data_IF_936375302924
#
_entry.id   IF_936375302924
#
_cell.length_a   1.000
_cell.length_b   1.000
_cell.length_c   1.000
_cell.angle_alpha   90.00
_cell.angle_beta   90.00
_cell.angle_gamma   90.00
#
_symmetry.space_group_name_H-M   'P 1'
#
loop_
_entity.id
_entity.type
_entity.pdbx_description
1 polymer ?
#
# COMPACT_ATOMS: atom_id res chain seq x y z
N UNK A 1 -26.92 -2.49 20.82
CA UNK A 1 -28.79 -1.77 20.46
C UNK A 1 -28.86 -2.26 19.09
N UNK A 2 -29.20 -3.44 18.60
CA UNK A 2 -29.05 -3.64 17.18
C UNK A 2 -30.12 -2.68 16.39
N UNK A 3 -29.88 -2.52 15.34
CA UNK A 3 -30.73 -1.25 14.50
C UNK A 3 -31.79 -1.60 13.49
N UNK A 4 -33.22 -1.30 13.69
CA UNK A 4 -34.15 -2.21 12.94
C UNK A 4 -34.12 -2.43 11.50
N UNK A 5 -34.13 -3.66 11.24
CA UNK A 5 -33.72 -4.16 9.57
C UNK A 5 -34.93 -3.61 8.98
N UNK A 6 -34.33 -3.39 8.03
CA UNK A 6 -34.86 -2.46 6.55
C UNK A 6 -36.59 -3.04 5.94
N UNK A 7 -37.01 -2.09 6.62
CA UNK A 7 -38.68 -2.49 5.90
C UNK A 7 -38.78 -2.79 4.37
N UNK A 8 -39.98 -3.05 3.96
CA UNK A 8 -40.01 -3.37 2.67
C UNK A 8 -40.12 -1.63 2.04
N UNK A 9 -40.98 -1.10 2.47
CA UNK A 9 -41.08 0.60 2.06
C UNK A 9 -39.82 1.10 2.18
N UNK A 10 -38.92 1.50 2.86
CA UNK A 10 -37.79 1.64 3.27
C UNK A 10 -36.51 1.20 1.75
N UNK A 11 -36.56 -0.31 1.59
CA UNK A 11 -36.12 -0.63 0.67
C UNK A 11 -36.64 0.34 -0.75
N UNK A 12 -37.84 -0.01 -1.13
CA UNK A 12 -38.00 1.06 -2.29
C UNK A 12 -37.94 2.14 -2.56
N UNK A 13 -38.10 3.40 -1.06
CA UNK A 13 -37.29 4.39 -0.94
C UNK A 13 -35.72 4.70 -1.25
N UNK A 14 -35.17 3.82 -0.87
CA UNK A 14 -33.49 3.85 -0.89
C UNK A 14 -33.34 3.49 -2.52
N UNK A 15 -33.78 2.71 -3.64
CA UNK A 15 -34.11 1.99 -4.64
C UNK A 15 -33.75 3.05 -5.47
N UNK A 16 -35.31 3.97 -5.56
CA UNK A 16 -35.71 5.26 -6.87
C UNK A 16 -34.61 5.56 -7.52
N UNK A 17 -33.61 5.98 -6.74
CA UNK A 17 -32.41 6.90 -7.90
C UNK A 17 -31.98 5.85 -8.14
N UNK A 18 -30.96 4.80 -8.17
CA UNK A 18 -30.75 3.63 -8.48
C UNK A 18 -31.50 3.25 -10.08
N UNK A 19 -32.59 2.68 -9.69
CA UNK A 19 -33.39 2.52 -10.32
C UNK A 19 -33.60 3.67 -11.82
N UNK A 20 -33.93 4.74 -11.80
CA UNK A 20 -33.53 5.92 -12.55
C UNK A 20 -32.25 5.85 -13.52
N UNK A 21 -31.36 5.43 -12.89
CA UNK A 21 -30.24 5.31 -13.70
C UNK A 21 -30.33 4.04 -14.45
N UNK A 22 -31.24 3.39 -14.15
CA UNK A 22 -31.34 1.76 -15.09
C UNK A 22 -30.42 0.78 -14.28
N UNK A 23 -30.04 0.68 -12.70
CA UNK A 23 -29.57 -0.02 -12.03
C UNK A 23 -31.34 -1.13 -11.05
N UNK A 24 -30.77 -2.22 -11.76
CA UNK A 24 -31.87 -3.54 -10.68
C UNK A 24 -31.44 -3.86 -9.82
N UNK A 25 -31.96 -3.85 -8.57
CA UNK A 25 -32.17 -4.08 -7.15
C UNK A 25 -32.08 -6.11 -7.85
N UNK A 26 -30.89 -6.73 -6.78
CA UNK A 26 -30.59 -7.96 -6.52
C UNK A 26 -31.51 -8.60 -5.46
N UNK A 27 -33.12 -8.85 -5.42
CA UNK A 27 -33.40 -8.93 -4.37
C UNK A 27 -32.90 -10.39 -3.19
N UNK A 28 -32.33 -11.28 -3.72
CA UNK A 28 -32.06 -12.78 -3.15
C UNK A 28 -30.24 -12.06 -2.55
N UNK A 29 -29.66 -11.09 -3.11
CA UNK A 29 -28.06 -10.50 -2.57
C UNK A 29 -28.35 -8.95 -1.55
N UNK A 30 -29.80 -9.03 -0.96
CA UNK A 30 -30.26 -8.04 -0.17
C UNK A 30 -30.16 -8.51 0.81
N UNK A 31 -29.61 -8.09 2.17
CA UNK A 31 -29.97 -8.50 3.67
C UNK A 31 -30.24 -6.86 4.46
N UNK A 32 -31.92 -7.54 4.45
CA UNK A 32 -32.88 -6.70 5.65
C UNK A 32 -32.25 -6.19 6.92
N UNK A 33 -31.63 -7.32 7.82
CA UNK A 33 -30.42 -7.19 9.00
C UNK A 33 -29.25 -6.68 8.91
N UNK A 34 -28.54 -6.73 8.02
CA UNK A 34 -27.47 -6.12 7.55
C UNK A 34 -27.90 -4.49 7.41
N UNK A 35 -28.96 -4.34 6.92
CA UNK A 35 -29.67 -2.52 6.23
C UNK A 35 -28.54 -3.18 5.24
N UNK A 36 -28.85 -3.88 3.96
CA UNK A 36 -27.79 -3.71 2.84
C UNK A 36 -28.54 -4.26 1.81
N UNK A 37 -28.69 -3.01 0.55
CA UNK A 37 -28.88 -3.48 -0.88
C UNK A 37 -28.57 -3.49 -1.62
N UNK A 38 -28.26 -4.69 -2.59
CA UNK A 38 -27.33 -4.95 -3.94
C UNK A 38 -28.01 -5.08 -4.94
N UNK A 39 -27.41 -4.36 -6.06
CA UNK A 39 -27.67 -4.33 -7.08
C UNK A 39 -27.04 -5.54 -7.86
N UNK A 40 -27.42 -5.67 -9.20
CA UNK A 40 -27.43 -6.67 -10.19
C UNK A 40 -26.13 -5.91 -11.08
N UNK A 41 -24.76 -7.16 -11.10
CA UNK A 41 -23.99 -6.52 -11.65
C UNK A 41 -24.30 -6.51 -13.07
N UNK A 42 -23.77 -5.16 -13.73
CA UNK A 42 -23.20 -4.54 -15.05
C UNK A 42 -22.17 -4.71 -15.85
N UNK A 43 -21.82 -5.09 -16.83
CA UNK A 43 -21.16 -5.07 -17.90
C UNK A 43 -21.06 -3.56 -18.22
N UNK A 44 -19.37 -3.05 -18.39
CA UNK A 44 -18.97 -1.65 -18.63
C UNK A 44 -18.38 -1.79 -20.02
N UNK A 45 -18.63 -0.85 -20.84
CA UNK A 45 -17.82 -1.27 -22.06
C UNK A 45 -15.94 -0.60 -21.58
N UNK A 46 -15.56 -1.11 -21.92
CA UNK A 46 -14.49 -0.60 -21.49
C UNK A 46 -13.60 -0.07 -22.66
N UNK A 47 -13.31 1.61 -22.28
CA UNK A 47 -12.61 1.84 -23.68
C UNK A 47 -10.82 1.55 -24.18
N UNK A 48 -10.55 0.91 -23.30
CA UNK A 48 -8.77 0.00 -22.65
C UNK A 48 -8.96 -0.99 -23.10
N UNK A 49 -8.42 -1.92 -24.25
CA UNK A 49 -8.43 -3.89 -24.26
C UNK A 49 -7.81 -4.61 -23.47
N UNK A 50 -7.33 -3.90 -21.95
CA UNK A 50 -7.61 -4.63 -20.96
C UNK A 50 -8.51 -4.46 -19.83
N UNK A 51 -8.90 -3.60 -20.11
CA UNK A 51 -10.34 -3.50 -19.31
C UNK A 51 -11.67 -4.61 -19.96
N UNK A 52 -11.46 -4.94 -21.33
CA UNK A 52 -12.79 -5.69 -21.45
C UNK A 52 -13.41 -7.01 -20.52
N UNK A 53 -14.62 -6.95 -20.44
CA UNK A 53 -14.99 -7.96 -19.40
C UNK A 53 -15.36 -7.12 -18.25
N UNK A 54 -15.26 -5.47 -18.02
CA UNK A 54 -15.13 -5.26 -16.56
C UNK A 54 -17.02 -5.24 -16.06
N UNK A 55 -16.93 -6.18 -15.12
CA UNK A 55 -17.98 -5.97 -14.29
C UNK A 55 -18.24 -5.36 -13.08
N UNK A 56 -19.38 -4.59 -13.00
CA UNK A 56 -19.76 -3.36 -11.98
C UNK A 56 -20.87 -4.01 -10.87
N UNK A 57 -20.92 -4.05 -9.95
CA UNK A 57 -21.17 -4.24 -8.86
C UNK A 57 -21.57 -3.27 -7.74
N UNK A 58 -23.04 -2.57 -7.55
CA UNK A 58 -22.77 -1.58 -6.21
C UNK A 58 -23.86 -2.10 -5.13
N UNK A 59 -23.49 -1.78 -3.94
CA UNK A 59 -24.24 -2.25 -2.78
C UNK A 59 -24.02 -1.08 -2.11
N UNK A 60 -25.73 -0.63 -1.67
CA UNK A 60 -26.01 0.34 -0.14
C UNK A 60 -26.12 -0.42 0.82
N UNK A 61 -25.47 0.59 1.72
CA UNK A 61 -25.89 -0.25 3.33
C UNK A 61 -25.98 0.84 4.04
N UNK A 62 -27.27 1.18 4.70
CA UNK A 62 -27.72 1.76 5.55
C UNK A 62 -26.82 1.83 7.06
N UNK A 63 -25.82 3.04 7.23
CA UNK A 63 -25.13 2.56 8.58
C UNK A 63 -25.79 3.03 9.46
N UNK A 64 -26.41 4.48 9.67
CA UNK A 64 -26.49 4.88 10.70
C UNK A 64 -28.56 5.58 10.16
N UNK A 65 -29.42 5.86 11.22
CA UNK A 65 -30.17 6.51 10.77
C UNK A 65 -30.72 7.81 9.02
N UNK A 66 -29.23 8.17 9.44
CA UNK A 66 -29.30 9.55 8.67
C UNK A 66 -28.13 9.68 7.80
N UNK A 67 -27.44 8.27 7.68
CA UNK A 67 -26.12 8.06 7.25
C UNK A 67 -25.63 6.78 6.45
N UNK A 68 -25.41 6.89 4.98
CA UNK A 68 -25.67 5.62 4.10
C UNK A 68 -24.25 5.34 3.85
N UNK A 69 -23.62 4.26 3.04
CA UNK A 69 -22.12 4.02 2.34
C UNK A 69 -22.71 3.48 1.03
N UNK A 70 -22.29 3.64 0.41
CA UNK A 70 -22.48 2.94 -1.14
C UNK A 70 -21.19 3.20 -1.85
N UNK A 71 -21.16 1.21 -1.94
CA UNK A 71 -19.63 0.61 -2.75
C UNK A 71 -19.89 0.09 -3.88
N UNK A 72 -18.92 0.61 -4.73
CA UNK A 72 -18.48 0.35 -5.91
C UNK A 72 -17.25 -0.90 -6.00
N UNK A 73 -17.67 -1.70 -6.78
CA UNK A 73 -17.19 -2.89 -6.75
C UNK A 73 -16.59 -3.11 -8.32
N UNK A 74 -15.36 -3.20 -8.87
CA UNK A 74 -15.48 -3.41 -10.44
C UNK A 74 -14.24 -4.39 -10.08
N UNK A 75 -14.69 -5.77 -10.94
CA UNK A 75 -13.98 -7.07 -10.86
C UNK A 75 -13.46 -7.21 -12.68
N UNK A 76 -12.38 -7.40 -13.12
CA UNK A 76 -11.85 -7.72 -14.10
C UNK A 76 -11.94 -8.76 -14.09
N UNK A 77 -11.83 -9.68 -15.80
CA UNK A 77 -12.26 -10.96 -16.13
C UNK A 77 -11.08 -11.82 -15.53
N UNK A 78 -9.71 -11.32 -15.25
CA UNK A 78 -8.59 -11.96 -14.58
C UNK A 78 -9.17 -11.70 -13.14
N UNK A 79 -9.90 -11.48 -12.71
CA UNK A 79 -11.00 -11.84 -10.89
C UNK A 79 -10.02 -10.60 -10.06
N UNK A 80 -9.06 -9.68 -10.92
CA UNK A 80 -8.76 -8.62 -10.02
C UNK A 80 -9.83 -7.62 -9.93
N UNK A 81 -9.96 -6.68 -8.31
CA UNK A 81 -10.83 -5.96 -8.14
C UNK A 81 -10.76 -4.94 -7.55
N UNK A 82 -11.22 -3.62 -7.50
CA UNK A 82 -10.98 -2.23 -7.49
C UNK A 82 -12.67 -2.09 -6.61
N UNK A 83 -12.04 -1.04 -5.59
CA UNK A 83 -13.87 -0.58 -4.72
C UNK A 83 -13.56 0.74 -4.47
N UNK A 84 -14.79 1.50 -4.62
CA UNK A 84 -15.11 3.14 -4.59
C UNK A 84 -16.01 2.78 -3.13
N UNK A 85 -15.83 3.42 -2.47
CA UNK A 85 -16.99 3.92 -1.12
C UNK A 85 -17.41 4.74 -1.10
N UNK A 86 -18.53 5.39 -0.81
CA UNK A 86 -18.66 7.27 -0.60
C UNK A 86 -19.11 6.82 0.45
N UNK A 87 -19.68 7.61 1.26
CA UNK A 87 -20.34 7.50 2.74
C UNK A 87 -21.06 9.07 2.70
N UNK A 88 -22.26 9.18 2.88
CA UNK A 88 -23.02 10.64 3.54
C UNK A 88 -24.26 10.13 3.16
N UNK A 89 -25.33 11.48 3.32
CA UNK A 89 -27.02 11.47 4.09
C UNK A 89 -28.04 11.02 2.79
N UNK A 90 -27.44 11.34 1.21
CA UNK A 90 -28.28 11.04 0.92
C UNK A 90 -27.88 9.74 -0.89
N UNK A 91 -28.58 9.33 -0.50
CA UNK A 91 -27.94 7.71 -1.96
C UNK A 91 -28.22 8.44 -2.99
N UNK A 92 -29.13 9.32 -3.64
CA UNK A 92 -28.63 9.48 -5.01
C UNK A 92 -27.69 10.54 -5.34
N UNK A 93 -26.88 11.39 -4.43
CA UNK A 93 -25.81 12.20 -4.43
C UNK A 93 -24.61 11.38 -4.46
N UNK A 94 -24.55 10.42 -3.27
CA UNK A 94 -23.43 9.11 -3.28
C UNK A 94 -23.45 8.47 -4.99
N UNK A 95 -24.49 7.81 -5.74
CA UNK A 95 -24.96 7.62 -6.97
C UNK A 95 -24.13 8.48 -7.73
N UNK A 96 -24.06 9.83 -8.09
CA UNK A 96 -24.25 11.25 -8.77
C UNK A 96 -22.92 11.19 -8.18
N UNK A 97 -22.36 11.24 -7.28
CA UNK A 97 -20.75 10.67 -6.57
C UNK A 97 -19.75 9.56 -7.40
N UNK A 98 -20.07 8.42 -7.67
CA UNK A 98 -19.30 7.36 -7.12
C UNK A 98 -19.35 7.39 -9.23
N UNK A 99 -20.48 7.46 -9.83
CA UNK A 99 -20.67 7.67 -11.20
C UNK A 99 -19.49 8.84 -11.87
N UNK A 100 -19.23 9.44 -11.22
CA UNK A 100 -18.59 10.54 -11.40
C UNK A 100 -17.34 9.88 -11.92
N UNK A 101 -16.61 9.31 -10.71
CA UNK A 101 -15.14 9.05 -11.05
C UNK A 101 -15.60 7.77 -12.24
N UNK A 102 -14.67 7.90 -13.02
CA UNK A 102 -14.35 7.13 -14.50
C UNK A 102 -13.97 5.43 -13.67
N UNK A 103 -14.38 4.38 -14.36
CA UNK A 103 -14.23 2.65 -14.22
C UNK A 103 -12.49 2.88 -14.12
N UNK A 104 -11.81 3.17 -15.54
CA UNK A 104 -10.75 2.68 -15.98
C UNK A 104 -9.50 3.61 -14.67
N UNK A 105 -10.07 4.52 -14.08
CA UNK A 105 -8.98 5.25 -12.94
C UNK A 105 -8.54 4.25 -12.13
N UNK A 106 -9.66 3.63 -11.82
CA UNK A 106 -9.22 2.30 -10.51
C UNK A 106 -8.30 1.18 -11.09
N UNK A 107 -7.92 1.19 -12.62
CA UNK A 107 -6.96 0.42 -13.20
C UNK A 107 -6.10 1.09 -13.50
N UNK A 108 -4.45 0.79 -13.58
CA UNK A 108 -3.62 0.63 -14.62
C UNK A 108 -2.90 -0.53 -14.79
N UNK A 109 -2.57 -0.95 -16.12
CA UNK A 109 -2.29 -1.94 -16.76
C UNK A 109 -0.74 -1.95 -17.75
N UNK A 110 0.06 -2.46 -17.14
CA UNK A 110 1.51 -3.04 -17.99
C UNK A 110 1.72 -3.41 -18.68
N UNK A 111 2.92 -4.00 -18.75
CA UNK A 111 3.86 -4.98 -19.35
C UNK A 111 4.03 -5.89 -18.18
N UNK A 112 3.65 -7.16 -18.24
CA UNK A 112 3.54 -8.16 -17.00
C UNK A 112 2.89 -7.87 -15.74
N UNK A 113 2.09 -6.51 -15.77
CA UNK A 113 1.56 -6.30 -14.31
C UNK A 113 0.53 -5.80 -14.64
N UNK A 114 -0.53 -6.12 -13.56
CA UNK A 114 -2.03 -5.18 -13.23
C UNK A 114 -2.00 -4.64 -11.64
N UNK A 115 -2.87 -3.16 -12.10
CA UNK A 115 -3.05 -2.92 -10.74
C UNK A 115 -4.35 -2.30 -10.45
N UNK A 116 -4.78 -2.68 -9.16
CA UNK A 116 -6.31 -2.11 -8.71
C UNK A 116 -6.21 -1.48 -7.76
N UNK A 117 -7.25 0.07 -7.86
CA UNK A 117 -6.96 0.51 -6.77
C UNK A 117 -8.16 0.97 -6.36
N UNK A 118 -8.50 1.20 -4.56
CA UNK A 118 -9.41 1.28 -3.96
C UNK A 118 -9.31 2.66 -3.23
N UNK A 119 -10.60 3.58 -3.48
CA UNK A 119 -10.84 4.34 -2.90
C UNK A 119 -11.66 4.68 -2.00
N UNK A 120 -11.63 6.22 -1.41
CA UNK A 120 -13.02 6.79 -0.54
C UNK A 120 -13.30 7.99 -0.84
N UNK A 121 -14.49 8.45 -0.98
CA UNK A 121 -14.99 9.71 -1.24
C UNK A 121 -15.07 10.09 0.17
N UNK A 122 -14.60 11.11 0.97
CA UNK A 122 -14.85 11.80 1.88
C UNK A 122 -15.89 12.58 1.32
N UNK A 123 -16.78 13.09 2.80
CA UNK A 123 -18.15 13.94 2.28
C UNK A 123 -17.46 15.47 1.72
N UNK A 124 -16.53 15.95 2.06
CA UNK A 124 -15.81 17.08 2.28
C UNK A 124 -14.62 17.28 1.01
N UNK A 125 -14.12 16.08 0.53
CA UNK A 125 -13.20 16.00 -0.74
C UNK A 125 -14.07 15.83 -1.55
N UNK A 126 -13.01 17.00 -2.64
CA UNK A 126 -13.97 16.64 -4.33
C UNK A 126 -13.07 15.93 -4.93
N UNK A 127 -11.95 15.19 -4.42
CA UNK A 127 -10.87 13.76 -5.05
C UNK A 127 -11.54 12.85 -4.44
N UNK A 128 -11.18 11.68 -5.34
CA UNK A 128 -11.38 10.25 -4.15
C UNK A 128 -10.07 9.91 -3.86
N UNK A 129 -9.92 9.44 -2.85
CA UNK A 129 -8.91 9.64 -1.89
C UNK A 129 -8.38 7.67 -2.00
N UNK A 130 -6.96 7.66 -2.21
CA UNK A 130 -6.68 6.17 -2.12
C UNK A 130 -6.89 5.61 -0.69
N UNK A 131 -7.40 4.47 -0.50
CA UNK A 131 -7.84 3.60 0.64
C UNK A 131 -6.21 2.54 0.96
N UNK A 132 -6.53 1.73 -0.42
CA UNK A 132 -5.67 0.73 -0.67
C UNK A 132 -5.27 0.44 -2.27
N UNK A 133 -4.31 -0.62 -2.80
CA UNK A 133 -4.42 -0.74 -3.48
C UNK A 133 -3.66 -2.15 -3.77
N UNK A 134 -4.10 -3.34 -4.86
CA UNK A 134 -2.86 -4.85 -5.47
C UNK A 134 -2.58 -4.28 -6.22
N UNK A 135 -1.23 -4.54 -6.65
CA UNK A 135 -0.45 -4.97 -8.03
C UNK A 135 -0.47 -6.40 -7.84
N UNK A 136 -0.37 -6.89 -9.25
CA UNK A 136 -0.36 -8.11 -9.52
C UNK A 136 0.33 -8.24 -10.84
N UNK A 137 1.22 -9.12 -9.96
CA UNK A 137 2.54 -9.72 -10.77
C UNK A 137 2.71 -10.90 -11.38
N UNK A 138 2.33 -11.21 -12.55
CA UNK A 138 1.83 -12.88 -12.48
C UNK A 138 0.65 -13.71 -11.02
N UNK A 139 1.74 -14.65 -10.47
CA UNK A 139 0.95 -14.79 -9.32
C UNK A 139 0.86 -14.21 -8.12
N UNK A 140 2.37 -13.35 -8.24
CA UNK A 140 2.41 -12.32 -7.06
C UNK A 140 1.58 -10.99 -7.13
N UNK A 141 1.28 -11.04 -5.59
CA UNK A 141 0.85 -9.49 -5.49
C UNK A 141 1.30 -8.82 -4.42
N UNK A 142 1.06 -7.71 -4.62
CA UNK A 142 1.19 -6.56 -3.48
C UNK A 142 0.24 -5.56 -3.06
N UNK A 143 0.22 -5.85 -1.95
CA UNK A 143 -0.80 -4.87 -1.34
C UNK A 143 -0.41 -3.44 -0.73
N UNK A 144 -0.64 -2.66 -1.03
CA UNK A 144 -0.02 -1.12 -0.14
C UNK A 144 -1.89 -0.72 0.65
N UNK A 145 -1.66 -0.75 1.88
CA UNK A 145 -2.91 -0.03 2.77
C UNK A 145 -2.47 1.37 2.98
N UNK A 146 -3.10 2.36 2.75
CA UNK A 146 -2.60 3.41 3.29
C UNK A 146 -3.76 4.00 4.07
N UNK A 147 -2.83 4.42 5.05
CA UNK A 147 -4.00 5.04 6.59
C UNK A 147 -4.55 6.15 5.90
N UNK A 148 -5.74 6.71 6.65
CA UNK A 148 -6.52 8.25 6.64
C UNK A 148 -5.66 9.13 7.16
N UNK A 149 -5.12 8.55 8.68
CA UNK A 149 -4.71 9.42 9.52
C UNK A 149 -3.55 10.02 8.66
N UNK A 150 -2.88 11.11 8.90
CA UNK A 150 -1.90 12.02 8.54
C UNK A 150 -0.55 11.71 9.49
N UNK A 151 0.28 11.56 8.20
CA UNK A 151 1.83 11.29 8.82
C UNK A 151 2.24 9.95 9.00
N UNK A 152 0.79 9.72 9.22
CA UNK A 152 1.26 7.50 8.95
C UNK A 152 1.72 7.12 7.23
N UNK A 153 2.32 6.31 7.49
CA UNK A 153 3.25 5.53 6.20
C UNK A 153 1.83 4.69 5.53
N UNK A 154 2.03 4.13 4.56
CA UNK A 154 1.72 3.28 3.98
C UNK A 154 2.01 1.76 4.36
N UNK A 155 1.18 1.08 4.79
CA UNK A 155 1.95 -0.59 4.69
C UNK A 155 2.12 -1.17 3.56
N UNK A 156 2.86 -2.05 3.39
CA UNK A 156 3.22 -2.76 1.86
C UNK A 156 3.02 -4.17 2.63
N UNK A 157 2.53 -5.28 1.86
CA UNK A 157 2.64 -6.79 2.33
C UNK A 157 2.76 -7.09 0.44
N UNK A 158 4.14 -7.95 0.22
CA UNK A 158 4.20 -8.77 -0.75
C UNK A 158 3.90 -10.10 -0.14
N UNK A 159 3.17 -10.52 -1.28
CA UNK A 159 2.62 -11.86 -0.89
C UNK A 159 3.26 -13.27 -2.27
N UNK A 160 3.61 -14.40 -2.10
CA UNK A 160 3.92 -15.11 -2.65
C UNK A 160 2.78 -16.09 -3.50
N UNK A 161 2.52 -16.27 -4.53
CA UNK A 161 1.63 -17.44 -3.96
C UNK A 161 1.24 -18.87 -3.34
N UNK A 162 0.20 -19.24 -3.16
CA UNK A 162 0.10 -20.45 -2.49
C UNK A 162 0.91 -21.79 -2.82
N UNK A 163 2.16 -21.96 -1.88
CA UNK A 163 2.52 -22.92 -2.07
C UNK A 163 4.28 -22.95 -2.55
N UNK A 164 4.39 -21.81 -2.77
CA UNK A 164 5.71 -21.39 -2.68
C UNK A 164 6.00 -20.39 -1.64
N UNK A 165 7.50 -20.04 -1.59
CA UNK A 165 7.81 -18.66 -1.06
C UNK A 165 8.73 -17.74 -1.69
N UNK A 166 8.45 -16.65 -1.91
CA UNK A 166 9.42 -15.64 -2.43
C UNK A 166 10.76 -15.29 -1.63
N UNK A 167 11.94 -15.70 -1.94
CA UNK A 167 13.44 -15.28 -1.73
C UNK A 167 14.10 -14.07 -2.18
N UNK A 168 13.71 -13.16 -1.79
CA UNK A 168 14.33 -11.73 -1.68
C UNK A 168 14.83 -11.20 -0.93
N UNK A 169 15.83 -10.51 -1.58
CA UNK A 169 16.33 -9.34 -0.32
C UNK A 169 15.48 -8.45 -0.07
N UNK A 170 16.23 -7.75 1.71
CA UNK A 170 15.27 -6.87 2.07
C UNK A 170 15.40 -5.58 1.65
N UNK A 171 16.36 -5.54 0.58
CA UNK A 171 16.37 -3.96 -0.31
C UNK A 171 15.45 -3.85 -1.20
N UNK A 172 14.84 -4.98 -1.66
CA UNK A 172 14.46 -4.97 -3.18
C UNK A 172 13.04 -3.64 -3.25
N UNK A 173 12.46 -2.93 -2.78
CA UNK A 173 11.92 -1.73 -2.89
C UNK A 173 12.73 -0.57 -2.17
N UNK A 174 13.25 -0.74 -1.43
CA UNK A 174 14.11 0.19 -1.02
C UNK A 174 15.04 0.94 -1.69
N UNK A 175 15.64 -0.20 -2.79
CA UNK A 175 16.54 0.71 -4.08
C UNK A 175 15.54 1.60 -4.70
N UNK A 176 14.41 1.71 -4.72
CA UNK A 176 13.69 2.89 -5.72
C UNK A 176 13.61 4.16 -4.44
N UNK A 177 13.68 3.70 -3.15
CA UNK A 177 14.36 5.54 -2.84
C UNK A 177 13.97 5.63 -1.10
N UNK A 178 14.36 6.74 -0.77
CA UNK A 178 14.19 7.22 0.52
C UNK A 178 12.74 6.94 1.57
N UNK A 179 11.66 6.76 0.34
CA UNK A 179 10.35 6.49 1.09
C UNK A 179 9.99 5.23 1.38
N UNK A 180 10.63 4.22 0.63
CA UNK A 180 10.86 2.76 1.08
C UNK A 180 11.07 2.26 2.06
N UNK A 181 10.57 2.05 3.12
CA UNK A 181 11.31 0.72 4.14
C UNK A 181 12.19 -0.08 3.17
N UNK A 182 12.92 -1.11 4.01
CA UNK A 182 13.47 -2.51 3.99
C UNK A 182 12.51 -3.14 4.05
N UNK A 183 12.26 -4.55 2.91
CA UNK A 183 11.18 -5.24 3.43
C UNK A 183 11.83 -5.95 4.56
N UNK A 184 10.83 -6.97 5.71
CA UNK A 184 10.93 -8.21 6.38
C UNK A 184 10.60 -8.91 6.20
N UNK A 185 10.70 -10.05 6.07
CA UNK A 185 10.18 -11.24 6.07
C UNK A 185 8.77 -11.69 7.69
N UNK A 186 7.83 -11.91 7.30
CA UNK A 186 6.52 -12.27 7.64
C UNK A 186 6.02 -13.50 7.56
N UNK A 187 5.09 -14.10 8.41
CA UNK A 187 4.11 -15.41 7.72
C UNK A 187 3.39 -15.33 6.63
N UNK A 188 2.87 -14.04 6.26
CA UNK A 188 2.01 -13.74 5.34
C UNK A 188 2.73 -13.08 4.03
N UNK A 189 4.25 -13.24 4.05
CA UNK A 189 5.43 -12.98 2.79
C UNK A 189 6.56 -11.55 3.63
N UNK A 190 6.13 -10.96 2.56
CA UNK A 190 7.30 -9.85 2.94
C UNK A 190 6.74 -8.35 2.88
N UNK A 191 6.98 -7.80 4.17
CA UNK A 191 5.99 -6.51 4.73
C UNK A 191 7.36 -5.22 5.07
N UNK A 192 6.80 -4.38 4.38
CA UNK A 192 7.83 -2.65 4.64
C UNK A 192 6.59 -1.65 4.81
N UNK A 193 7.25 -0.49 4.38
CA UNK A 193 6.28 0.73 4.62
C UNK A 193 6.78 1.73 3.70
N UNK A 194 5.64 2.42 2.76
CA UNK A 194 5.70 3.66 2.29
C UNK A 194 5.58 4.88 2.39
N UNK A 195 6.82 6.23 2.73
CA UNK A 195 6.47 7.46 2.91
C UNK A 195 5.45 8.19 2.12
N UNK A 196 4.32 8.41 2.96
CA UNK A 196 3.30 9.47 2.60
C UNK A 196 3.42 10.87 3.24
N UNK A 197 3.78 11.93 2.64
CA UNK A 197 3.32 13.08 2.75
C UNK A 197 2.67 14.07 2.07
N UNK A 198 2.25 14.94 2.97
CA UNK A 198 1.52 16.56 2.71
C UNK A 198 -0.06 15.91 2.70
N UNK A 199 -0.64 16.83 1.94
CA UNK A 199 -2.40 16.86 2.11
C UNK A 199 -2.99 15.31 1.24
N UNK A 200 -4.40 14.80 1.90
CA UNK A 200 -4.89 13.97 1.28
C UNK A 200 -4.68 14.01 -0.29
N UNK A 201 -5.00 14.42 -1.13
CA UNK A 201 -4.40 14.40 -2.20
C UNK A 201 -3.52 14.53 -3.01
N UNK A 202 -2.38 15.36 -1.98
CA UNK A 202 -0.75 15.07 -2.54
C UNK A 202 -0.63 13.47 -1.75
N UNK A 203 -1.10 12.77 -0.94
CA UNK A 203 -0.66 11.74 -0.36
C UNK A 203 -1.44 10.35 -1.59
N UNK A 204 -2.69 10.92 -2.32
CA UNK A 204 -3.07 10.05 -2.61
C UNK A 204 -2.42 9.73 -4.53
N UNK A 205 -1.77 11.30 -4.83
CA UNK A 205 -1.03 11.16 -6.19
C UNK A 205 0.39 10.33 -6.45
N UNK A 206 0.76 10.81 -4.96
CA UNK A 206 2.23 10.19 -4.69
C UNK A 206 2.08 8.21 -4.39
N UNK A 207 1.38 7.89 -3.43
CA UNK A 207 0.89 6.95 -3.31
C UNK A 207 0.90 5.84 -4.92
N UNK A 208 -0.39 6.26 -5.65
CA UNK A 208 -0.20 6.46 -6.94
C UNK A 208 0.71 6.52 -7.86
N UNK A 209 1.94 7.23 -7.92
CA UNK A 209 2.88 7.03 -8.97
C UNK A 209 4.01 6.25 -8.07
N UNK A 210 3.82 5.72 -6.98
CA UNK A 210 4.49 4.74 -6.27
C UNK A 210 4.64 3.13 -6.41
N UNK A 211 3.04 3.14 -6.60
CA UNK A 211 2.54 1.84 -7.50
C UNK A 211 2.70 1.73 -8.69
N UNK A 212 2.66 2.53 -9.40
CA UNK A 212 3.19 2.73 -11.06
C UNK A 212 4.12 2.31 -10.88
N UNK A 213 5.37 3.12 -10.21
CA UNK A 213 7.04 2.78 -10.33
C UNK A 213 7.54 1.03 -9.72
N UNK A 214 6.90 0.79 -8.63
CA UNK A 214 7.12 -0.68 -8.07
C UNK A 214 6.65 -1.51 -8.78
N UNK A 215 5.47 -1.45 -9.51
CA UNK A 215 4.56 -2.42 -10.91
C UNK A 215 5.44 -2.91 -11.67
N UNK A 216 5.70 -1.31 -12.58
CA UNK A 216 7.30 -1.85 -13.33
C UNK A 216 8.37 -2.47 -12.70
N UNK A 217 8.80 -1.99 -11.53
CA UNK A 217 10.03 -2.51 -10.92
C UNK A 217 9.79 -4.36 -10.83
N UNK A 218 8.57 -4.31 -10.17
CA UNK A 218 8.62 -5.54 -9.72
C UNK A 218 8.55 -6.70 -11.24
N UNK A 219 7.61 -6.37 -11.73
CA UNK A 219 7.65 -6.86 -13.21
C UNK A 219 8.60 -7.01 -14.32
N UNK A 220 9.78 -6.22 -14.00
CA UNK A 220 10.67 -6.19 -14.54
C UNK A 220 11.77 -7.25 -13.85
N UNK A 221 11.57 -7.05 -12.49
CA UNK A 221 13.04 -7.65 -11.19
C UNK A 221 12.70 -9.20 -11.30
N UNK A 222 11.48 -9.49 -11.71
CA UNK A 222 10.89 -10.49 -11.32
C UNK A 222 10.85 -12.00 -12.91
N UNK A 223 10.94 -10.93 -14.00
CA UNK A 223 11.22 -11.98 -14.79
C UNK A 223 12.69 -11.85 -15.00
N UNK A 224 13.82 -11.50 -14.57
CA UNK A 224 15.29 -11.61 -14.81
C UNK A 224 15.58 -12.70 -13.49
N UNK A 225 16.61 -13.25 -13.55
CA UNK A 225 17.44 -14.12 -12.27
C UNK A 225 17.47 -13.16 -11.49
N UNK A 226 17.90 -13.91 -10.08
CA UNK A 226 18.08 -12.62 -9.14
C UNK A 226 19.43 -12.22 -9.49
N UNK A 227 20.58 -12.87 -9.67
CA UNK A 227 21.65 -12.31 -10.09
C UNK A 227 21.52 -10.68 -10.65
N UNK A 228 20.59 -10.64 -12.02
CA UNK A 228 20.53 -9.37 -12.34
C UNK A 228 20.31 -8.17 -11.92
N UNK A 229 19.49 -8.46 -10.90
CA UNK A 229 19.24 -7.40 -10.03
C UNK A 229 19.85 -6.77 -9.29
N UNK A 230 20.84 -7.57 -9.01
CA UNK A 230 22.41 -7.01 -7.75
C UNK A 230 23.37 -6.11 -8.92
N UNK A 231 23.00 -6.96 -9.74
CA UNK A 231 23.98 -6.14 -11.06
C UNK A 231 23.82 -4.97 -11.26
N UNK A 232 22.13 -4.48 -11.73
CA UNK A 232 21.81 -3.41 -12.11
C UNK A 232 21.20 -2.18 -10.67
N UNK A 233 21.45 -2.73 -9.50
CA UNK A 233 20.87 -1.79 -8.66
C UNK A 233 22.23 -2.02 -7.87
N UNK A 234 23.39 -2.21 -7.64
CA UNK A 234 24.72 -2.41 -7.08
C UNK A 234 24.76 -0.68 -6.01
N UNK A 235 24.69 -0.07 -6.68
CA UNK A 235 24.84 1.84 -6.16
C UNK A 235 23.80 1.69 -4.96
N UNK A 236 22.54 1.42 -5.85
CA UNK A 236 21.40 1.47 -4.96
C UNK A 236 21.27 0.70 -3.60
N UNK A 237 21.55 -0.14 -3.95
CA UNK A 237 21.87 -1.46 -2.32
C UNK A 237 22.68 -0.37 -1.32
N UNK A 238 24.16 -0.16 -2.15
CA UNK A 238 24.64 0.48 -0.92
C UNK A 238 24.00 1.95 -0.52
N UNK A 239 23.67 1.99 -1.11
CA UNK A 239 22.54 3.42 -0.29
C UNK A 239 21.84 3.19 0.77
N UNK A 240 21.14 1.99 0.42
CA UNK A 240 19.97 1.14 1.66
C UNK A 240 21.21 1.02 2.55
N UNK A 241 22.13 0.24 2.22
CA UNK A 241 23.07 -0.16 3.52
C UNK A 241 23.40 1.27 4.38
N UNK A 242 24.12 2.01 4.25
CA UNK A 242 24.63 3.58 4.35
C UNK A 242 23.53 3.93 4.88
N UNK A 243 21.77 4.52 4.48
CA UNK A 243 20.98 4.52 5.17
C UNK A 243 20.63 3.84 6.03
N UNK A 244 20.53 2.40 6.22
CA UNK A 244 20.52 1.68 7.36
C UNK A 244 21.17 1.75 8.38
N UNK A 245 22.47 2.17 8.50
CA UNK A 245 23.76 2.22 9.03
C UNK A 245 23.13 4.04 9.86
N UNK A 246 22.63 4.85 9.63
CA UNK A 246 22.31 6.26 9.78
C UNK A 246 22.47 5.84 11.39
N UNK A 247 21.26 5.38 12.16
CA UNK A 247 21.28 4.81 13.42
C UNK A 247 22.13 4.16 14.56
N UNK A 248 22.95 4.00 13.59
CA UNK A 248 24.13 3.29 14.27
C UNK A 248 25.65 4.12 14.63
N UNK A 249 25.32 5.15 13.98
CA UNK A 249 26.41 6.43 13.63
C UNK A 249 25.91 7.26 14.98
N UNK A 250 24.63 7.40 15.49
CA UNK A 250 24.82 8.35 16.69
C UNK A 250 25.46 7.72 17.79
N UNK A 251 25.32 6.62 18.24
CA UNK A 251 26.28 5.95 19.49
C UNK A 251 27.97 5.96 18.85
N UNK A 252 28.06 5.90 17.64
CA UNK A 252 29.78 5.54 17.52
C UNK A 252 30.22 7.25 17.19
N UNK A 253 29.38 8.13 16.87
CA UNK A 253 29.76 9.78 17.14
C UNK A 253 30.03 10.16 18.84
N UNK A 254 28.60 9.38 19.29
CA UNK A 254 28.96 10.07 20.61
C UNK A 254 30.50 9.40 21.51
N UNK A 255 30.54 8.11 20.89
CA UNK A 255 31.57 7.49 21.76
C UNK A 255 32.98 8.19 21.16
N UNK A 256 33.25 8.36 19.76
CA UNK A 256 34.54 8.82 18.96
C UNK A 256 34.66 10.64 19.72
N UNK A 257 33.40 11.54 19.77
CA UNK A 257 33.75 12.39 20.73
C UNK A 257 34.17 12.62 21.72
N UNK A 258 33.63 11.50 22.91
CA UNK A 258 34.20 11.43 23.92
C UNK A 258 35.77 11.05 24.40
N UNK A 259 35.78 10.02 23.23
CA UNK A 259 37.35 9.73 23.15
C UNK A 259 38.50 10.79 22.62
N UNK A 260 37.51 11.43 21.68
CA UNK A 260 38.54 12.27 21.26
C UNK A 260 38.68 13.71 21.55
N UNK A 261 37.92 14.04 22.83
CA UNK A 261 38.02 15.17 23.78
C UNK A 261 39.22 15.67 24.22
N UNK A 262 39.97 14.81 25.21
CA UNK A 262 41.40 15.05 25.34
C UNK A 262 42.35 15.40 24.51
N UNK A 263 42.31 15.23 23.39
CA UNK A 263 43.12 14.91 22.54
C UNK A 263 43.15 16.32 21.24
N UNK A 264 41.65 16.79 21.36
CA UNK A 264 41.65 18.31 20.60
C UNK A 264 41.79 18.99 21.41
N UNK A 265 42.72 20.10 21.08
CA UNK A 265 42.62 21.47 21.67
C UNK A 265 42.07 22.11 21.12
N UNK A 266 40.44 21.99 21.89
CA UNK A 266 39.28 22.53 21.46
C UNK A 266 39.28 24.04 21.76
N UNK A 267 40.25 24.65 22.61
CA UNK A 267 40.02 26.06 23.06
C UNK A 267 41.00 26.79 21.95
N UNK A 268 41.12 26.54 21.01
CA UNK A 268 41.96 27.48 19.78
C UNK A 268 41.25 27.42 18.99
N UNK A 269 39.94 27.12 18.76
CA UNK A 269 38.76 26.94 17.92
C UNK A 269 37.65 27.43 18.15
N UNK A 270 37.48 28.77 17.78
CA UNK A 270 36.14 29.05 18.29
C UNK A 270 34.70 28.83 17.57
N UNK A 271 33.98 28.40 18.47
CA UNK A 271 32.66 27.80 18.07
C UNK A 271 32.52 26.10 17.41
N UNK A 272 33.70 25.21 17.30
CA UNK A 272 33.59 24.28 17.76
C UNK A 272 32.90 23.60 18.83
N UNK A 273 33.46 23.90 20.04
CA UNK A 273 32.68 23.60 21.04
C UNK A 273 31.28 23.29 20.82
N UNK A 274 30.78 24.29 20.54
CA UNK A 274 28.93 23.93 20.05
C UNK A 274 28.79 23.41 19.19
N UNK A 275 29.87 23.12 18.46
CA UNK A 275 29.25 22.17 16.79
C UNK A 275 29.47 20.71 17.62
N UNK A 276 30.28 20.12 18.30
CA UNK A 276 30.52 19.24 19.14
C UNK A 276 29.02 19.32 20.14
N UNK A 277 29.16 19.74 20.99
CA UNK A 277 27.85 19.65 22.01
C UNK A 277 26.85 19.30 21.29
N UNK A 278 26.82 19.92 20.06
CA UNK A 278 25.11 19.72 19.35
C UNK A 278 25.10 18.77 18.75
N UNK A 279 26.11 17.80 18.07
CA UNK A 279 26.42 16.84 17.40
C UNK A 279 25.13 15.68 17.46
N UNK A 280 25.29 15.02 18.66
CA UNK A 280 24.45 14.06 19.06
C UNK A 280 22.85 14.83 19.52
N UNK A 281 22.71 15.78 19.43
CA UNK A 281 20.97 16.53 19.19
C UNK A 281 20.81 16.02 17.79
N UNK A 282 21.59 16.14 16.69
CA UNK A 282 21.63 16.62 15.25
C UNK A 282 21.04 15.10 15.05
N UNK A 283 21.72 14.36 15.62
CA UNK A 283 21.73 12.96 15.35
C UNK A 283 20.70 12.21 15.54
N UNK A 284 20.17 12.22 16.87
CA UNK A 284 19.53 11.71 17.16
C UNK A 284 17.94 12.58 16.61
N UNK A 285 17.88 13.82 16.29
CA UNK A 285 16.94 14.13 15.22
C UNK A 285 16.97 13.44 13.79
N UNK A 286 17.98 13.44 13.34
CA UNK A 286 17.87 12.65 12.02
C UNK A 286 17.36 11.55 12.45
N UNK A 287 17.63 10.59 13.17
CA UNK A 287 17.53 9.33 13.48
C UNK A 287 15.56 9.51 13.31
N UNK A 288 15.29 10.08 14.50
CA UNK A 288 13.96 10.69 14.30
C UNK A 288 13.48 10.74 13.00
N UNK A 289 13.87 11.30 12.18
CA UNK A 289 13.57 11.62 10.27
C UNK A 289 13.55 10.06 9.71
N UNK A 290 14.38 9.26 10.68
CA UNK A 290 14.08 7.74 9.68
C UNK A 290 12.64 6.96 9.80
N UNK A 291 12.48 6.17 8.86
CA UNK A 291 11.10 5.54 9.07
C UNK A 291 10.42 4.70 9.75
N UNK A 292 11.30 4.05 10.17
CA UNK A 292 11.21 2.68 10.80
C UNK A 292 11.50 3.16 12.24
N UNK A 293 11.33 2.28 13.36
CA UNK A 293 11.77 2.18 14.76
C UNK A 293 13.32 1.65 14.78
N UNK A 294 14.13 2.66 15.14
CA UNK A 294 15.70 2.77 14.95
C UNK A 294 16.26 1.33 14.92
N UNK A 295 16.48 0.61 13.83
CA UNK A 295 16.96 -0.53 13.83
C UNK A 295 18.50 -0.72 14.35
N UNK A 296 19.24 -0.97 15.29
CA UNK A 296 20.68 -1.11 15.70
C UNK A 296 21.14 -2.58 15.44
N UNK A 297 20.73 -2.16 14.19
CA UNK A 297 21.40 -4.08 13.59
C UNK A 297 22.57 -3.53 12.12
N UNK A 298 23.80 -4.04 12.06
CA UNK A 298 24.16 -4.27 10.64
C UNK A 298 23.91 -4.90 10.03
N UNK A 299 23.69 -3.59 8.61
CA UNK A 299 23.48 -4.03 7.87
C UNK A 299 23.92 -5.37 6.93
N UNK A 300 22.80 -6.27 6.13
CA UNK A 300 23.56 -6.98 5.74
C UNK A 300 24.43 -6.56 4.34
N UNK A 301 25.66 -7.09 4.12
CA UNK A 301 26.30 -6.67 3.19
C UNK A 301 25.73 -6.96 1.36
N UNK A 302 25.23 -5.96 0.46
CA UNK A 302 24.83 -6.50 -0.78
C UNK A 302 25.41 -7.35 -1.66
N UNK A 303 25.42 -8.87 -1.02
CA UNK A 303 26.05 -10.01 -1.71
C UNK A 303 25.59 -10.17 -2.97
N UNK A 304 26.08 -10.47 -4.04
CA UNK A 304 25.62 -11.39 -5.26
C UNK A 304 24.51 -12.64 -5.04
N UNK A 305 23.38 -12.61 -5.40
CA UNK A 305 22.49 -13.74 -4.96
C UNK A 305 22.93 -14.55 -6.02
N UNK A 306 23.42 -16.00 -5.91
CA UNK A 306 23.83 -17.45 -6.71
C UNK A 306 22.26 -18.15 -7.06
N UNK A 307 21.07 -17.66 -6.73
CA UNK A 307 19.97 -18.53 -7.07
C UNK A 307 19.48 -18.32 -8.07
N UNK A 308 18.89 -19.32 -9.05
CA UNK A 308 18.28 -19.47 -10.67
C UNK A 308 17.37 -18.71 -10.16
N UNK A 309 16.49 -19.03 -9.44
CA UNK A 309 14.91 -18.20 -9.52
C UNK A 309 14.78 -17.26 -8.14
N UNK A 310 13.71 -16.73 -8.32
CA UNK A 310 13.34 -15.86 -7.29
C UNK A 310 12.14 -16.48 -6.11
N UNK A 311 11.65 -17.96 -6.79
CA UNK A 311 10.76 -19.05 -6.34
C UNK A 311 11.25 -19.73 -5.65
N UNK A 312 11.19 -20.31 -4.42
CA UNK A 312 11.13 -21.62 -3.58
C UNK A 312 10.14 -22.18 -3.71
N UNK A 313 9.72 -23.89 -3.46
CA UNK A 313 8.85 -24.37 -3.47
C UNK A 313 8.24 -24.91 -1.79
N UNK A 314 7.30 -24.45 -1.35
CA UNK A 314 7.29 -24.21 0.27
C UNK A 314 7.22 -25.66 0.65
N UNK A 315 8.48 -26.24 1.60
CA UNK A 315 8.30 -27.51 1.88
C UNK A 315 6.98 -28.18 3.07
N UNK A 316 6.30 -28.49 2.91
CA UNK A 316 5.46 -28.93 3.36
C UNK A 316 5.55 -29.34 4.98
N UNK A 317 4.73 -28.42 6.13
CA UNK A 317 5.09 -28.73 7.09
C UNK A 317 5.41 -29.78 7.82
N UNK A 318 6.75 -30.16 8.15
CA UNK A 318 6.64 -31.73 8.96
C UNK A 318 5.71 -31.26 10.67
N UNK A 319 4.47 -31.98 10.46
CA UNK A 319 3.68 -31.74 11.43
C UNK A 319 4.53 -32.32 12.80
N UNK A 320 3.73 -32.16 14.11
CA UNK A 320 4.43 -32.45 15.23
C UNK A 320 4.88 -33.79 15.28
N UNK A 321 6.05 -34.39 15.41
CA UNK A 321 6.62 -35.88 16.05
C UNK A 321 5.99 -36.36 16.80
N UNK A 322 4.96 -37.47 16.47
CA UNK A 322 4.25 -38.05 17.74
C UNK A 322 5.40 -38.69 18.79
N UNK A 323 5.23 -38.16 19.86
CA UNK A 323 6.02 -38.66 20.94
C UNK A 323 5.46 -40.01 20.93
#
# INVERSE_FOLDING_TARGET
>A
MTATPLTHHDILALVAPFSRSGRQVDLPACDRIQRRVVFKPRDRAADAPGLAGLSELLALEKVSQSSYRLTRTLVLSSGLRARLTASGAEPAQLLQQVDAVPAGQHFALGEGFAIARHYALQSEAQAPVLSSAVVQVGDLSLTMTVSPVRSVSADVLLSAPPGQVLDIPQDLLAVLGWAWSPLSATREGWSGKFRLRGTPDQRTRRAEAALDRVATHLAQTLAAPPAEFHDAHWLARWRVVWRRAIPLLTPICILITVLAMPRLAIDDIPGLWTVVYQLPTVLIAISFMTQDLPRFEIPPWPRRASARSWWRQREPDKGPKPG
#
